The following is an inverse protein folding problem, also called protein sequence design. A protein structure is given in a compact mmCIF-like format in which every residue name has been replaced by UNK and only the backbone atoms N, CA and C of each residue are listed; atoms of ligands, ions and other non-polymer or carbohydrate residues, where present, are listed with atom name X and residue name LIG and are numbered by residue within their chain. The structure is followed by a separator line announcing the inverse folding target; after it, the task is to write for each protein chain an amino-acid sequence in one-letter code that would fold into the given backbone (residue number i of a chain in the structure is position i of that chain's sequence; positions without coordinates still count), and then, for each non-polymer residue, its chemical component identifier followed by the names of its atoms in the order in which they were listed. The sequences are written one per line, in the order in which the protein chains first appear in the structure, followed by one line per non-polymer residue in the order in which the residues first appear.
data_IF_864788803602
#
_entry.id   IF_864788803602
#
_cell.length_a   1.000
_cell.length_b   1.000
_cell.length_c   1.000
_cell.angle_alpha   90.00
_cell.angle_beta   90.00
_cell.angle_gamma   90.00
#
_symmetry.space_group_name_H-M   'P 1'
#
loop_
_entity.id
_entity.type
_entity.pdbx_description
1 polymer ?
#
# COMPACT_ATOMS: atom_id res chain seq x y z
N UNK A 1 7.62 -27.28 3.47
CA UNK A 1 5.73 -27.35 3.88
C UNK A 1 4.76 -27.23 2.43
N UNK A 2 4.00 -28.10 2.13
CA UNK A 2 2.80 -27.60 0.89
C UNK A 2 1.66 -26.95 1.73
N UNK A 3 1.62 -26.31 2.86
CA UNK A 3 0.44 -25.80 3.25
C UNK A 3 0.87 -24.19 3.45
N UNK A 4 2.39 -24.12 3.12
CA UNK A 4 2.72 -22.72 2.82
C UNK A 4 3.28 -21.96 1.56
N UNK A 5 3.39 -21.25 1.24
CA UNK A 5 3.30 -20.46 0.28
C UNK A 5 4.04 -19.21 -0.17
N UNK A 6 4.71 -18.53 -0.86
CA UNK A 6 5.75 -17.62 -0.49
C UNK A 6 4.57 -16.33 -1.09
N UNK A 7 4.91 -14.88 -1.06
CA UNK A 7 3.93 -13.84 -1.01
C UNK A 7 4.25 -13.67 -2.96
N UNK A 8 5.48 -14.14 -3.38
CA UNK A 8 5.88 -13.76 -4.79
C UNK A 8 4.85 -15.01 -5.40
N UNK A 9 4.54 -16.01 -4.94
CA UNK A 9 3.73 -17.06 -6.00
C UNK A 9 2.35 -16.91 -6.00
N UNK A 10 1.91 -15.68 -5.48
CA UNK A 10 0.15 -15.35 -5.57
C UNK A 10 -0.10 -13.87 -5.79
N UNK A 11 1.48 -13.15 -6.12
CA UNK A 11 1.04 -11.43 -6.32
C UNK A 11 2.75 -11.17 -7.22
N UNK A 12 2.45 -10.22 -7.64
CA UNK A 12 3.60 -9.24 -7.71
C UNK A 12 3.71 -8.28 -7.10
N UNK A 13 4.78 -7.51 -6.84
CA UNK A 13 5.51 -6.99 -5.99
C UNK A 13 6.17 -6.10 -6.34
N UNK A 14 5.69 -4.72 -6.56
CA UNK A 14 6.06 -3.34 -7.27
C UNK A 14 6.66 -2.27 -5.62
N UNK A 15 7.92 -1.87 -5.97
CA UNK A 15 8.38 -0.46 -5.30
C UNK A 15 7.02 0.92 -6.06
N UNK A 16 6.34 1.55 -4.67
CA UNK A 16 5.18 2.53 -4.51
C UNK A 16 6.27 3.37 -5.78
N UNK A 17 5.15 4.30 -6.44
CA UNK A 17 4.95 5.53 -7.10
C UNK A 17 6.59 6.63 -7.19
N UNK A 18 7.66 6.30 -7.82
CA UNK A 18 8.79 7.11 -7.78
C UNK A 18 8.56 8.12 -8.44
N UNK A 19 7.91 9.59 -7.76
CA UNK A 19 7.35 10.66 -8.51
C UNK A 19 8.33 11.95 -9.04
N UNK A 20 9.53 11.70 -8.23
CA UNK A 20 10.97 12.46 -8.53
C UNK A 20 11.00 14.16 -7.26
N UNK A 21 9.37 14.06 -6.77
CA UNK A 21 9.41 15.11 -6.45
C UNK A 21 7.88 15.28 -5.82
N UNK A 22 7.91 14.43 -4.34
CA UNK A 22 6.91 14.29 -3.82
C UNK A 22 6.38 15.62 -3.79
N UNK A 23 7.12 16.61 -3.03
CA UNK A 23 6.20 17.85 -3.09
C UNK A 23 5.73 18.62 -3.40
N UNK A 24 5.83 18.55 -4.91
CA UNK A 24 5.34 18.81 -6.19
C UNK A 24 4.35 17.88 -6.99
N UNK A 25 4.56 16.72 -6.69
CA UNK A 25 3.11 15.99 -7.35
C UNK A 25 2.29 15.52 -6.29
N UNK A 26 2.56 15.46 -4.56
CA UNK A 26 1.55 15.29 -3.59
C UNK A 26 0.62 16.17 -3.04
N UNK A 27 -0.14 16.22 -3.46
CA UNK A 27 -0.93 17.81 -3.10
C UNK A 27 -2.19 17.93 -2.22
N UNK A 28 -2.88 18.70 -1.49
CA UNK A 28 -3.61 19.09 -0.37
C UNK A 28 -4.72 19.15 -1.43
N UNK A 29 -6.05 19.23 -0.82
CA UNK A 29 -7.31 19.54 -1.66
C UNK A 29 -7.49 20.99 -2.56
N UNK A 30 -6.92 21.92 -0.86
CA UNK A 30 -6.36 23.21 -1.35
C UNK A 30 -5.76 23.59 -2.52
N UNK A 31 -4.75 22.51 -2.43
CA UNK A 31 -4.07 23.02 -4.75
C UNK A 31 -4.76 22.15 -5.75
N UNK A 32 -5.90 20.92 -5.30
CA UNK A 32 -6.81 20.82 -5.90
C UNK A 32 -7.30 21.39 -6.65
N UNK A 33 -7.80 22.43 -5.92
CA UNK A 33 -9.02 23.13 -6.00
C UNK A 33 -8.88 24.57 -6.49
N UNK A 34 -7.40 24.94 -6.20
CA UNK A 34 -7.03 26.11 -6.52
C UNK A 34 -6.93 26.40 -7.98
N UNK A 35 -5.89 24.94 -8.38
CA UNK A 35 -5.87 24.65 -9.69
C UNK A 35 -6.73 23.60 -11.21
N UNK A 36 -8.10 23.76 -10.15
CA UNK A 36 -9.34 23.12 -10.96
C UNK A 36 -8.47 21.55 -11.18
N UNK A 37 -7.56 21.18 -10.38
CA UNK A 37 -6.95 19.46 -10.96
C UNK A 37 -8.25 18.28 -10.67
N UNK A 38 -9.09 18.60 -10.22
CA UNK A 38 -10.33 17.78 -9.37
C UNK A 38 -9.73 16.15 -10.63
N UNK A 39 -10.18 16.05 -12.07
CA UNK A 39 -9.83 15.38 -13.07
C UNK A 39 -8.29 14.64 -13.64
N UNK A 40 -7.60 15.46 -13.06
CA UNK A 40 -6.15 14.52 -12.67
C UNK A 40 -5.68 14.59 -11.71
N UNK A 41 -6.11 14.20 -10.61
CA UNK A 41 -5.51 13.34 -9.29
C UNK A 41 -6.37 12.48 -9.42
N UNK A 42 -5.59 11.14 -8.77
CA UNK A 42 -5.99 10.16 -7.84
C UNK A 42 -5.71 10.26 -6.44
N UNK A 43 -6.66 9.71 -5.46
CA UNK A 43 -6.59 9.12 -4.25
C UNK A 43 -4.96 8.72 -3.79
N UNK A 44 -4.27 9.40 -2.77
CA UNK A 44 -3.17 8.93 -2.47
C UNK A 44 -2.91 8.72 -0.87
N UNK A 45 -2.14 7.69 -0.90
CA UNK A 45 -1.06 7.07 0.17
C UNK A 45 0.09 7.58 0.35
N UNK A 46 0.50 9.23 0.68
CA UNK A 46 1.73 9.62 0.88
C UNK A 46 2.75 9.59 1.92
N UNK A 47 2.19 8.97 2.85
CA UNK A 47 2.68 8.49 4.16
C UNK A 47 2.53 7.05 4.43
N UNK A 48 3.22 6.46 5.21
CA UNK A 48 2.78 4.93 6.17
C UNK A 48 1.15 5.49 7.00
N UNK A 49 1.97 6.43 7.75
CA UNK A 49 1.25 7.19 8.83
C UNK A 49 -0.41 7.22 8.20
N UNK A 50 -0.52 7.76 6.62
CA UNK A 50 -2.34 7.31 6.18
C UNK A 50 -2.76 6.43 5.84
N UNK A 51 -2.57 5.28 5.96
CA UNK A 51 -3.00 4.51 6.70
C UNK A 51 -2.59 3.59 7.50
N UNK A 52 -3.80 3.97 8.29
CA UNK A 52 -3.63 3.18 9.86
C UNK A 52 -5.19 2.11 10.00
N UNK A 53 -4.73 0.83 8.76
CA UNK A 53 -5.91 0.56 8.38
C UNK A 53 -5.94 -1.30 8.16
N UNK A 54 -6.09 -2.10 7.71
CA UNK A 54 -6.18 -3.31 7.00
C UNK A 54 -6.58 -2.97 5.98
N UNK A 55 -8.21 -2.54 5.51
CA UNK A 55 -8.76 -2.15 4.76
C UNK A 55 -8.59 -0.73 4.50
N UNK A 56 -7.69 0.15 3.61
CA UNK A 56 -8.12 1.23 2.99
C UNK A 56 -9.07 1.73 2.11
N UNK A 57 -10.28 2.19 3.06
CA UNK A 57 -11.20 2.42 2.06
C UNK A 57 -11.63 4.26 1.94
N UNK A 58 -12.61 4.26 0.92
CA UNK A 58 -12.86 5.86 0.42
C UNK A 58 -13.01 7.13 1.93
N UNK A 59 -13.58 6.18 3.13
CA UNK A 59 -13.43 7.13 4.51
C UNK A 59 -11.91 7.65 4.95
N UNK A 60 -11.25 6.77 4.92
CA UNK A 60 -10.11 6.62 5.18
C UNK A 60 -9.04 7.72 4.24
N UNK A 61 -9.61 7.77 3.02
CA UNK A 61 -8.84 8.73 2.34
C UNK A 61 -9.41 10.18 2.81
N UNK A 62 -10.79 10.05 2.71
CA UNK A 62 -11.83 11.15 3.35
C UNK A 62 -11.11 11.52 4.13
N UNK A 63 -10.68 11.17 5.59
CA UNK A 63 -10.18 11.48 6.56
C UNK A 63 -8.98 12.17 6.64
N UNK A 64 -7.95 11.67 5.59
CA UNK A 64 -6.32 12.38 5.28
C UNK A 64 -6.89 13.19 4.57
N UNK A 65 -7.96 13.52 3.44
CA UNK A 65 -7.75 15.00 3.03
C UNK A 65 -8.75 16.23 3.84
N UNK A 66 -9.81 15.35 4.59
CA UNK A 66 -10.51 16.44 5.74
C UNK A 66 -9.42 17.02 6.64
N UNK A 67 -8.00 15.88 6.70
CA UNK A 67 -7.00 16.61 7.83
C UNK A 67 -5.90 17.40 7.10
N UNK A 68 -6.50 17.58 6.04
CA UNK A 68 -5.13 18.81 5.24
C UNK A 68 -4.24 17.61 4.61
N UNK A 69 -3.89 16.75 4.64
CA UNK A 69 -2.90 15.82 4.31
C UNK A 69 -3.05 15.84 2.87
N UNK A 70 -1.20 15.48 2.37
CA UNK A 70 -1.54 15.26 0.93
C UNK A 70 -1.76 14.15 0.58
N UNK A 71 -3.01 14.56 0.44
CA UNK A 71 -3.60 12.80 0.09
C UNK A 71 -3.98 12.85 -1.51
N UNK A 72 -3.72 13.54 -2.50
CA UNK A 72 -3.80 13.62 -3.32
C UNK A 72 -2.29 13.26 -4.53
N UNK A 73 -1.99 12.74 -5.59
CA UNK A 73 -1.20 12.49 -6.15
C UNK A 73 -2.02 13.14 -8.04
N UNK A 74 -0.79 13.94 -8.56
CA UNK A 74 -1.15 14.66 -9.91
C UNK A 74 -0.81 13.52 -10.61
N UNK A 75 -1.25 13.44 -11.61
CA UNK A 75 -1.26 12.26 -12.69
C UNK A 75 -2.35 13.09 -14.23
N UNK A 76 -1.21 13.94 -14.84
CA UNK A 76 -1.77 14.61 -15.62
C UNK A 76 -1.13 14.04 -17.13
N UNK A 77 -2.63 13.80 -17.78
CA UNK A 77 -2.85 12.68 -18.88
C UNK A 77 -1.85 13.15 -20.12
N UNK A 78 -1.58 12.15 -20.56
CA UNK A 78 -0.61 12.13 -22.15
C UNK A 78 -0.61 12.82 -23.53
N UNK A 79 -1.24 14.63 -23.16
CA UNK A 79 -1.52 15.58 -24.24
C UNK A 79 -0.42 16.34 -24.26
N UNK A 80 -0.22 17.06 -25.68
CA UNK A 80 0.14 18.32 -26.15
C UNK A 80 -0.03 19.31 -24.89
N UNK A 81 1.25 20.15 -24.69
CA UNK A 81 1.31 21.43 -23.59
C UNK A 81 0.36 21.98 -23.93
N UNK A 82 -0.06 22.59 -24.97
CA UNK A 82 -1.34 23.47 -25.67
C UNK A 82 -2.14 23.13 -25.50
N UNK A 83 -2.66 22.26 -25.30
CA UNK A 83 -4.38 21.31 -24.83
C UNK A 83 -4.92 21.27 -23.29
N UNK A 84 -3.66 21.32 -22.44
CA UNK A 84 -4.07 21.87 -20.95
C UNK A 84 -4.67 22.73 -20.85
N UNK A 85 -5.82 23.00 -20.03
CA UNK A 85 -6.63 23.80 -19.19
C UNK A 85 -5.55 24.80 -19.07
N UNK A 86 -5.78 26.04 -18.86
CA UNK A 86 -5.38 27.39 -18.27
C UNK A 86 -4.76 27.37 -17.15
N UNK A 87 -5.49 26.96 -15.85
CA UNK A 87 -5.45 26.44 -14.82
C UNK A 87 -4.25 25.54 -14.41
N UNK A 88 -4.42 24.19 -15.33
CA UNK A 88 -3.38 23.25 -14.98
C UNK A 88 -1.49 23.68 -15.59
N UNK A 89 -1.82 24.66 -16.81
CA UNK A 89 -0.67 25.42 -17.55
C UNK A 89 -0.08 26.38 -16.32
N UNK A 90 -0.93 26.80 -15.80
CA UNK A 90 -0.52 27.97 -14.22
C UNK A 90 0.31 26.98 -13.33
N UNK A 91 -0.36 25.51 -13.04
CA UNK A 91 0.18 25.16 -12.26
C UNK A 91 1.97 24.49 -12.40
N UNK A 92 1.61 23.87 -13.72
CA UNK A 92 3.15 23.57 -14.10
C UNK A 92 4.36 24.37 -14.34
N UNK A 93 3.74 25.58 -14.82
CA UNK A 93 4.81 27.14 -15.08
C UNK A 93 5.28 27.54 -13.44
N UNK A 94 4.15 27.56 -12.53
CA UNK A 94 4.18 27.48 -10.68
C UNK A 94 5.41 26.71 -10.61
N UNK A 95 5.88 25.70 -11.27
CA UNK A 95 6.52 24.14 -10.41
C UNK A 95 8.26 24.64 -11.32
N UNK A 96 7.66 24.97 -12.46
CA UNK A 96 9.23 25.40 -13.54
C UNK A 96 9.93 26.76 -12.88
N UNK A 97 9.05 27.60 -12.48
CA UNK A 97 9.26 28.96 -11.58
C UNK A 97 10.24 28.31 -10.29
N UNK A 98 9.41 27.72 -9.57
CA UNK A 98 10.16 26.85 -8.36
C UNK A 98 11.32 26.16 -8.23
N UNK A 99 11.74 25.31 -9.79
CA UNK A 99 12.77 24.53 -10.42
C UNK A 99 12.60 23.33 -9.61
N UNK A 100 11.21 22.85 -9.32
CA UNK A 100 10.59 21.58 -8.97
C UNK A 100 11.05 20.43 -10.34
N UNK A 101 10.99 20.96 -11.27
CA UNK A 101 11.59 20.06 -12.69
C UNK A 101 13.11 19.79 -12.59
N UNK A 102 13.53 20.41 -12.03
CA UNK A 102 15.16 20.18 -12.00
C UNK A 102 16.03 19.07 -11.44
N UNK A 103 14.93 18.19 -10.52
CA UNK A 103 15.42 17.20 -9.72
C UNK A 103 15.76 15.76 -10.90
N UNK A 104 16.47 15.19 -10.45
CA UNK A 104 17.39 13.71 -11.97
C UNK A 104 15.99 13.16 -12.59
N UNK A 105 14.97 12.72 -11.29
CA UNK A 105 13.76 12.03 -12.27
C UNK A 105 12.90 12.94 -12.84
N UNK A 106 12.95 14.22 -12.56
CA UNK A 106 12.26 15.12 -13.78
C UNK A 106 12.79 15.37 -14.87
N UNK A 107 14.14 15.89 -14.57
CA UNK A 107 14.47 16.39 -16.15
C UNK A 107 14.99 15.64 -16.92
N UNK A 108 15.14 14.07 -16.75
CA UNK A 108 15.04 12.82 -17.48
C UNK A 108 14.14 12.59 -18.28
N UNK A 109 12.10 13.29 -17.97
CA UNK A 109 11.42 12.77 -19.04
C UNK A 109 10.76 13.98 -20.08
N UNK A 110 10.36 13.05 -21.05
CA UNK A 110 9.90 13.89 -21.89
C UNK A 110 9.12 15.38 -21.40
N UNK A 111 8.42 14.69 -20.65
CA UNK A 111 7.79 15.91 -19.99
C UNK A 111 8.04 16.05 -18.39
N UNK A 112 8.12 16.69 -17.83
CA UNK A 112 9.02 16.54 -16.77
C UNK A 112 7.88 16.71 -15.60
N UNK A 113 6.74 17.11 -15.43
CA UNK A 113 5.27 17.14 -15.19
C UNK A 113 4.57 15.92 -15.08
N UNK A 114 4.95 14.84 -15.83
CA UNK A 114 4.27 13.69 -16.09
C UNK A 114 4.81 12.44 -15.35
N UNK A 115 4.30 11.55 -14.49
CA UNK A 115 4.47 10.51 -13.54
C UNK A 115 4.57 9.66 -14.73
N UNK A 116 5.75 8.32 -14.75
CA UNK A 116 5.42 7.28 -15.64
C UNK A 116 5.18 6.17 -15.04
N UNK A 117 4.09 5.08 -15.83
CA UNK A 117 3.63 3.98 -14.98
C UNK A 117 3.09 4.13 -13.23
N UNK A 118 2.12 5.01 -13.56
CA UNK A 118 0.72 4.88 -12.46
C UNK A 118 -0.06 3.91 -12.90
N UNK A 119 -0.31 3.05 -12.04
CA UNK A 119 -1.37 1.87 -11.77
C UNK A 119 -1.74 1.80 -10.12
N UNK A 120 -3.36 1.26 -10.33
CA UNK A 120 -4.12 1.31 -9.00
C UNK A 120 -3.71 -0.16 -8.40
N UNK A 121 -2.87 -0.71 -7.09
CA UNK A 121 -2.63 -2.16 -6.51
C UNK A 121 -3.73 -2.74 -5.86
N UNK A 122 -3.62 -3.87 -5.60
CA UNK A 122 -4.85 -4.21 -5.37
C UNK A 122 -4.56 -4.24 -3.69
N UNK A 123 -3.45 -4.05 -3.79
CA UNK A 123 -2.94 -3.43 -1.95
C UNK A 123 -1.49 -3.55 -1.64
N UNK A 124 -1.19 -2.47 -0.77
CA UNK A 124 -0.20 -2.07 -0.25
C UNK A 124 0.79 -2.83 0.54
N UNK A 125 1.88 -2.59 0.93
CA UNK A 125 2.78 -3.26 2.11
C UNK A 125 3.90 -2.31 2.21
N UNK A 126 4.09 -1.83 3.48
CA UNK A 126 4.86 -1.23 4.22
C UNK A 126 6.42 -1.63 4.03
N UNK A 127 6.96 -0.42 3.43
CA UNK A 127 8.33 -0.34 3.42
C UNK A 127 9.09 -0.43 4.51
N UNK A 128 8.70 0.84 5.28
CA UNK A 128 9.67 0.54 6.48
C UNK A 128 8.55 0.74 7.75
N UNK A 129 8.60 -0.66 8.59
CA UNK A 129 7.87 -0.58 9.73
C UNK A 129 8.56 0.08 11.35
N UNK A 130 7.38 0.17 12.53
CA UNK A 130 8.50 0.65 13.49
C UNK A 130 7.84 -0.18 14.45
N UNK A 131 6.32 -0.25 14.66
CA UNK A 131 5.44 -1.40 15.67
C UNK A 131 5.40 -2.35 15.16
N UNK A 132 4.71 -2.60 13.86
CA UNK A 132 5.02 -4.39 13.48
C UNK A 132 4.35 -3.70 11.76
N UNK A 133 5.03 -4.61 10.89
CA UNK A 133 4.68 -4.74 9.78
C UNK A 133 3.08 -5.15 9.23
N UNK A 134 2.81 -4.08 8.08
CA UNK A 134 1.32 -3.66 7.78
C UNK A 134 0.82 -4.17 6.00
N UNK A 135 0.19 -5.01 5.74
CA UNK A 135 -0.14 -5.56 4.19
C UNK A 135 -1.33 -5.17 4.17
N UNK A 136 -2.19 -4.12 3.36
CA UNK A 136 -3.20 -3.00 3.75
C UNK A 136 -3.89 -3.16 2.57
N UNK A 137 -5.12 -3.80 1.97
CA UNK A 137 -6.06 -3.85 1.23
C UNK A 137 -6.59 -2.32 0.46
N UNK A 138 -6.49 -2.29 -0.50
CA UNK A 138 -6.71 -1.23 -1.60
C UNK A 138 -8.69 -1.64 -1.61
N UNK A 139 -9.08 -0.37 -1.04
CA UNK A 139 -10.41 -0.32 -1.57
C UNK A 139 -11.03 1.19 -2.21
N UNK A 140 -10.29 1.74 -1.92
CA UNK A 140 -10.28 3.39 -2.50
C UNK A 140 -9.67 3.62 -3.68
N UNK A 141 -9.13 2.56 -4.78
CA UNK A 141 -8.44 3.35 -6.14
C UNK A 141 -6.76 4.02 -5.95
N UNK A 142 -6.71 3.98 -4.50
CA UNK A 142 -5.73 4.80 -3.75
C UNK A 142 -4.41 4.40 -5.29
N UNK A 143 -3.11 5.14 -5.00
CA UNK A 143 -2.04 4.94 -5.01
C UNK A 143 -1.28 4.86 -4.14
N UNK A 144 0.27 4.99 -3.88
CA UNK A 144 1.07 5.48 -2.88
C UNK A 144 2.47 5.65 -3.30
N UNK A 145 3.22 6.43 -3.18
CA UNK A 145 4.42 6.99 -3.16
C UNK A 145 5.61 5.79 -2.80
N UNK A 146 6.93 5.95 -2.92
CA UNK A 146 7.66 4.75 -2.64
C UNK A 146 7.47 4.38 -0.61
N UNK A 147 6.96 4.88 -0.30
CA UNK A 147 6.81 4.73 1.43
C UNK A 147 6.04 3.15 1.59
N UNK A 148 5.73 3.00 0.22
CA UNK A 148 4.77 1.45 0.53
C UNK A 148 5.05 0.97 -0.73
N UNK A 149 5.31 -0.22 -0.88
CA UNK A 149 5.50 -1.30 -2.08
C UNK A 149 3.81 -1.67 -2.46
N UNK A 150 3.77 -1.81 -3.72
CA UNK A 150 2.13 -1.82 -4.73
C UNK A 150 2.19 -3.42 -5.14
N UNK A 151 1.24 -4.35 -4.70
CA UNK A 151 1.28 -5.63 -4.62
C UNK A 151 -0.15 -5.64 -5.50
N UNK A 152 0.18 -6.34 -6.81
CA UNK A 152 -0.98 -6.86 -7.43
C UNK A 152 -1.26 -8.94 -7.44
N UNK A 153 -2.53 -9.06 -7.17
CA UNK A 153 -2.43 -10.44 -7.15
C UNK A 153 -2.38 -10.77 -8.60
N UNK A 154 -2.24 -12.06 -8.44
CA UNK A 154 -2.22 -12.82 -9.84
C UNK A 154 -3.99 -13.37 -9.88
N UNK A 155 -4.13 -13.85 -11.12
CA UNK A 155 -5.47 -14.09 -11.76
C UNK A 155 -6.04 -15.42 -10.83
N UNK A 156 -6.84 -15.81 -9.88
CA UNK A 156 -8.21 -16.68 -9.69
C UNK A 156 -7.55 -16.44 -8.09
N UNK A 157 -6.55 -15.29 -7.33
CA UNK A 157 -6.20 -14.82 -6.21
C UNK A 157 -6.89 -14.11 -5.26
N UNK A 158 -7.95 -14.39 -4.49
CA UNK A 158 -8.56 -13.56 -3.47
C UNK A 158 -7.77 -12.47 -2.61
N UNK A 159 -7.96 -11.83 -2.77
CA UNK A 159 -7.43 -10.58 -2.09
C UNK A 159 -7.98 -10.53 -0.89
N UNK A 160 -9.13 -10.89 -0.03
CA UNK A 160 -8.81 -10.27 0.80
C UNK A 160 -8.47 -11.82 1.81
N UNK A 161 -8.36 -13.12 1.33
CA UNK A 161 -7.60 -14.26 1.86
C UNK A 161 -6.32 -14.02 1.83
N UNK A 162 -5.56 -13.56 0.71
CA UNK A 162 -4.25 -13.19 0.96
C UNK A 162 -3.78 -12.48 1.89
N UNK A 163 -4.72 -11.32 2.38
CA UNK A 163 -4.37 -9.80 3.15
C UNK A 163 -4.45 -11.13 4.61
N UNK A 164 -5.59 -11.91 4.83
CA UNK A 164 -5.67 -12.57 6.11
C UNK A 164 -4.58 -13.63 6.25
N UNK A 165 -3.96 -14.69 5.11
CA UNK A 165 -2.68 -15.13 5.05
C UNK A 165 -1.12 -14.76 5.86
N UNK A 166 -1.19 -13.30 5.74
CA UNK A 166 0.03 -12.55 5.97
C UNK A 166 0.06 -12.89 8.03
N UNK A 167 -1.32 -12.31 8.46
CA UNK A 167 -1.52 -11.46 10.00
C UNK A 167 -1.29 -12.73 10.48
N UNK A 168 -0.24 -13.92 11.02
CA UNK A 168 0.03 -14.31 11.65
C UNK A 168 1.69 -14.32 12.44
N UNK A 169 1.87 -14.87 12.80
CA UNK A 169 2.98 -15.31 13.73
C UNK A 169 4.37 -15.51 12.93
N UNK A 170 3.83 -16.41 12.02
CA UNK A 170 4.60 -17.39 11.41
C UNK A 170 5.12 -16.37 10.31
N UNK A 171 3.92 -15.84 9.69
CA UNK A 171 4.12 -15.04 8.46
C UNK A 171 5.14 -13.63 8.98
N UNK A 172 4.69 -12.64 10.33
CA UNK A 172 5.45 -11.85 10.71
C UNK A 172 6.67 -12.03 11.13
N UNK A 173 7.28 -13.48 11.97
CA UNK A 173 8.99 -13.90 11.88
C UNK A 173 9.64 -13.97 10.32
N UNK A 174 8.85 -14.52 9.58
CA UNK A 174 9.65 -14.04 8.18
C UNK A 174 9.52 -12.60 7.83
N UNK A 175 9.09 -12.01 7.87
CA UNK A 175 8.83 -10.78 7.72
C UNK A 175 10.25 -10.23 8.62
N UNK A 176 10.65 -10.49 9.58
CA UNK A 176 11.86 -9.84 10.44
C UNK A 176 12.91 -10.75 9.73
N UNK A 177 12.75 -12.07 9.44
CA UNK A 177 13.88 -12.85 8.69
C UNK A 177 14.36 -12.21 7.40
N UNK A 178 13.66 -11.52 6.82
CA UNK A 178 13.48 -11.42 5.72
C UNK A 178 13.93 -10.07 5.13
N UNK A 179 13.91 -9.00 6.35
CA UNK A 179 13.79 -7.57 6.32
C UNK A 179 15.25 -7.18 6.61
N UNK A 180 15.02 -5.96 6.65
CA UNK A 180 16.58 -5.36 7.38
C UNK A 180 16.15 -4.17 8.60
N UNK A 181 16.49 -4.81 9.86
CA UNK A 181 16.77 -4.58 11.25
C UNK A 181 18.14 -3.01 11.16
N UNK A 182 17.84 -1.57 11.07
CA UNK A 182 18.06 -0.28 11.37
C UNK A 182 18.19 0.02 12.48
N UNK A 183 18.89 0.84 13.07
CA UNK A 183 19.17 1.29 14.27
C UNK A 183 17.78 2.13 14.91
N UNK A 184 17.42 2.02 15.95
CA UNK A 184 16.03 3.09 16.11
C UNK A 184 14.52 1.87 16.10
N UNK A 185 15.00 0.61 15.89
CA UNK A 185 13.86 -0.43 15.67
C UNK A 185 12.87 0.09 14.56
N UNK A 186 13.42 0.47 13.48
CA UNK A 186 13.45 0.74 12.14
C UNK A 186 13.33 -0.78 11.54
N UNK A 187 12.23 -1.47 10.74
CA UNK A 187 12.26 -3.08 10.07
C UNK A 187 12.37 -1.97 8.42
N UNK A 188 13.01 -2.37 7.69
CA UNK A 188 12.97 -2.09 6.52
C UNK A 188 13.00 -3.26 5.21
N UNK A 189 12.05 -3.48 4.49
CA UNK A 189 12.04 -4.53 3.16
C UNK A 189 11.86 -4.30 2.19
N UNK A 190 12.27 -4.57 1.60
CA UNK A 190 12.46 -4.62 -0.13
C UNK A 190 11.44 -5.37 -0.94
N UNK A 191 11.16 -4.95 -2.40
CA UNK A 191 9.82 -6.15 -2.93
C UNK A 191 10.33 -7.21 -2.68
N UNK A 192 11.40 -7.53 -3.76
CA UNK A 192 12.05 -9.03 -3.41
C UNK A 192 12.07 -9.72 -2.01
N UNK A 193 12.75 -9.13 -0.94
CA UNK A 193 12.15 -9.53 0.44
C UNK A 193 10.81 -9.51 0.92
N UNK A 194 9.75 -8.65 0.34
CA UNK A 194 8.24 -9.25 0.75
C UNK A 194 7.87 -10.41 -0.26
N UNK A 195 8.00 -10.81 -1.42
CA UNK A 195 7.97 -11.87 -2.07
C UNK A 195 8.24 -13.15 -1.31
N UNK A 196 9.77 -13.19 -0.34
CA UNK A 196 10.05 -14.09 -0.03
C UNK A 196 9.44 -14.70 1.70
N UNK A 197 8.43 -14.12 1.72
CA UNK A 197 7.68 -13.91 3.08
C UNK A 197 6.99 -15.85 2.88
N UNK A 198 6.63 -16.55 3.47
CA UNK A 198 5.89 -17.41 3.70
C UNK A 198 4.68 -17.35 4.73
N UNK A 199 3.72 -17.32 4.02
CA UNK A 199 2.36 -16.87 4.14
C UNK A 199 1.51 -18.53 3.82
N UNK A 200 0.44 -19.15 5.13
CA UNK A 200 -0.33 -20.23 5.19
C UNK A 200 -1.22 -19.93 4.10
N UNK A 201 -1.73 -21.17 3.06
CA UNK A 201 -2.62 -21.34 2.65
C UNK A 201 -3.92 -21.60 3.17
N UNK A 202 -5.31 -20.66 2.43
CA UNK A 202 -6.08 -20.81 3.55
C UNK A 202 -7.51 -21.07 2.82
N UNK A 203 -7.24 -21.81 1.80
CA UNK A 203 -8.13 -22.79 0.38
C UNK A 203 -9.34 -23.08 1.28
N UNK A 204 -9.56 -23.91 2.51
CA UNK A 204 -10.06 -24.26 3.24
C UNK A 204 -11.12 -23.72 4.22
N UNK A 205 -10.89 -22.56 4.47
CA UNK A 205 -11.80 -21.19 5.54
C UNK A 205 -12.46 -20.63 4.08
N UNK A 206 -13.72 -21.26 4.42
CA UNK A 206 -14.62 -20.00 4.06
C UNK A 206 -14.53 -18.98 3.70
N UNK A 207 -14.96 -18.29 2.73
CA UNK A 207 -14.45 -16.50 2.95
C UNK A 207 -15.48 -15.38 3.36
N UNK A 208 -16.92 -16.10 3.80
CA UNK A 208 -17.25 -15.16 4.87
C UNK A 208 -16.52 -15.05 6.45
N UNK A 209 -15.94 -16.04 6.48
CA UNK A 209 -14.96 -16.35 7.70
C UNK A 209 -13.38 -15.77 8.08
N UNK A 210 -13.20 -15.54 6.91
CA UNK A 210 -12.00 -14.83 6.47
C UNK A 210 -12.35 -13.10 6.75
N UNK A 211 -13.47 -12.75 5.74
CA UNK A 211 -14.03 -11.57 6.14
C UNK A 211 -14.03 -10.94 8.19
N UNK A 212 -14.66 -12.09 8.45
CA UNK A 212 -14.99 -11.72 9.92
C UNK A 212 -13.60 -11.52 10.87
N UNK A 213 -12.85 -12.43 10.25
CA UNK A 213 -11.43 -12.38 11.05
C UNK A 213 -10.68 -10.83 10.46
N UNK A 214 -10.69 -10.48 9.33
CA UNK A 214 -10.25 -9.06 8.86
C UNK A 214 -10.48 -8.24 9.26
N UNK A 215 -11.96 -7.71 9.49
CA UNK A 215 -12.54 -6.97 10.53
C UNK A 215 -12.50 -6.56 11.69
N UNK A 216 -11.95 -7.64 12.38
CA UNK A 216 -11.59 -7.92 14.03
C UNK A 216 -10.02 -7.38 14.11
N UNK A 217 -9.43 -7.95 13.49
CA UNK A 217 -8.12 -7.23 12.64
C UNK A 217 -8.31 -6.02 12.48
N UNK A 218 -9.04 -5.68 11.32
CA UNK A 218 -8.77 -4.54 11.15
C UNK A 218 -9.44 -3.01 12.11
N UNK A 219 -10.52 -3.89 13.03
CA UNK A 219 -10.98 -2.58 14.66
C UNK A 219 -9.62 -3.14 15.46
N UNK A 220 -8.50 -3.78 15.60
CA UNK A 220 -7.72 -3.88 16.33
C UNK A 220 -6.57 -2.84 15.84
N UNK A 221 -6.09 -2.45 14.56
CA UNK A 221 -5.02 -1.53 13.80
C UNK A 221 -5.72 -0.50 13.96
N UNK A 222 -6.84 -0.25 13.48
CA UNK A 222 -7.62 1.56 13.92
C UNK A 222 -7.89 1.96 15.54
N UNK A 223 -7.51 0.97 16.25
CA UNK A 223 -7.94 1.40 17.11
C UNK A 223 -6.66 1.72 18.21
N UNK A 224 -5.52 1.48 17.45
CA UNK A 224 -3.94 1.34 17.73
C UNK A 224 -3.97 0.69 18.99
N UNK A 225 -4.62 -0.70 18.93
CA UNK A 225 -4.52 -1.71 19.98
C UNK A 225 -3.08 -2.76 19.90
N UNK A 226 -2.63 -4.06 20.81
CA UNK A 226 -2.21 -4.52 20.41
C UNK A 226 -2.07 -5.11 19.18
N UNK A 227 -1.33 -5.50 18.36
CA UNK A 227 -1.09 -6.25 17.38
C UNK A 227 -0.99 -7.73 17.88
N UNK A 228 -0.91 -8.03 19.04
CA UNK A 228 -0.25 -9.55 19.36
C UNK A 228 -1.43 -9.83 19.53
N UNK A 229 -3.00 -9.44 20.10
CA UNK A 229 -3.89 -9.83 19.97
C UNK A 229 -4.82 -10.39 19.06
N UNK A 230 -4.76 -9.59 17.77
CA UNK A 230 -4.54 -9.79 15.89
C UNK A 230 -4.06 -11.01 15.65
N UNK A 231 -2.99 -10.98 16.14
CA UNK A 231 -2.37 -12.83 15.89
C UNK A 231 -2.42 -13.60 16.47
N UNK A 232 -3.09 -13.71 17.69
CA UNK A 232 -3.42 -14.64 18.36
C UNK A 232 -4.67 -14.81 18.19
N UNK A 233 -5.06 -14.55 17.67
CA UNK A 233 -6.95 -14.36 16.89
C UNK A 233 -6.69 -15.66 16.13
N UNK A 234 -5.42 -15.39 15.08
CA UNK A 234 -5.75 -15.62 13.59
C UNK A 234 -4.56 -16.86 14.12
N UNK A 235 -3.67 -17.21 14.66
CA UNK A 235 -2.70 -18.19 14.95
C UNK A 235 -3.72 -19.44 15.64
N UNK A 236 -4.83 -18.76 16.62
CA UNK A 236 -5.53 -19.76 16.68
C UNK A 236 -6.35 -20.85 15.86
N UNK A 237 -6.84 -19.63 15.14
CA UNK A 237 -7.62 -20.49 13.91
C UNK A 237 -7.30 -21.17 12.83
N UNK A 238 -6.28 -20.48 12.61
CA UNK A 238 -5.19 -20.56 11.07
C UNK A 238 -4.43 -21.66 11.46
N UNK A 239 -3.30 -21.13 12.59
CA UNK A 239 -2.49 -22.58 12.61
C UNK A 239 -2.85 -23.86 13.44
N UNK A 240 -3.62 -23.35 14.47
CA UNK A 240 -3.95 -24.70 15.39
C UNK A 240 -5.37 -25.44 14.67
N UNK A 241 -6.18 -24.71 14.47
CA UNK A 241 -7.41 -25.48 13.96
C UNK A 241 -6.90 -26.12 12.63
N UNK A 242 -6.44 -25.11 11.78
CA UNK A 242 -6.53 -25.84 10.38
C UNK A 242 -5.13 -26.71 9.77
N UNK A 243 -4.02 -26.10 10.63
CA UNK A 243 -2.75 -26.89 10.31
C UNK A 243 -2.20 -27.52 11.10
N UNK A 244 -2.84 -27.23 12.45
CA UNK A 244 -1.80 -28.29 13.44
C UNK A 244 -3.05 -29.48 12.95
N UNK A 245 -4.25 -29.61 13.32
CA UNK A 245 -5.14 -30.88 13.87
C UNK A 245 -5.58 -31.84 12.10
N UNK A 246 -5.08 -31.13 11.22
CA UNK A 246 -5.36 -32.08 9.92
C UNK A 246 -3.95 -33.04 9.63
N UNK A 247 -2.99 -32.98 10.12
CA UNK A 247 -1.57 -33.46 10.59
C UNK A 247 -2.09 -35.06 11.16
N UNK A 248 -3.08 -35.15 11.97
CA UNK A 248 -3.51 -36.58 12.64
C UNK A 248 -4.21 -37.66 12.09
N UNK A 249 -5.32 -37.16 10.87
CA UNK A 249 -6.44 -37.63 9.95
C UNK A 249 -5.33 -38.56 9.04
N UNK A 250 -4.35 -39.36 8.77
CA UNK A 250 -3.70 -39.59 7.80
C UNK A 250 -3.22 -40.81 8.16
#
# INVERSE_FOLDING_TARGET
DKRFQKLSDIALINVGITTGNNKYFSVERKTVEKYQMQNVVRPLIGRSSHANSIYFRHEDWMQNVDNNKAAYLIDFPDVEYKHYPKKHKEYIKMGEKNGENKGYKCSIRDRWYRIPSIWVPDAFFLRRNNLYPKFVLNQCDAVSTDTMHRIKFYEGIDPERAILSYYNSISFAFTELCGRSYGGGVLEILPGEVGNIYVPKLDMIPIEEIRELLEQIDSIVRNNQNIEDALDIVDKKILMDCLLYTSDAA
#
